data_IF_448460240859
#
_entry.id   IF_448460240859
#
_cell.length_a   1.000
_cell.length_b   1.000
_cell.length_c   1.000
_cell.angle_alpha   90.00
_cell.angle_beta   90.00
_cell.angle_gamma   90.00
#
_symmetry.space_group_name_H-M   'P 1'
#
loop_
_entity.id
_entity.type
_entity.pdbx_description
1 polymer ?
#
# COMPACT_ATOMS: atom_id res chain seq x y z
N UNK A 1 -7.99 9.58 14.03
CA UNK A 1 -8.43 9.10 12.68
C UNK A 1 -7.78 9.61 11.87
N UNK A 2 -6.52 8.60 10.77
CA UNK A 2 -5.95 9.24 9.87
C UNK A 2 -6.78 8.89 8.70
N UNK A 3 -6.42 9.93 7.77
CA UNK A 3 -7.00 9.48 6.25
C UNK A 3 -6.23 9.78 5.37
N UNK A 4 -5.15 9.82 5.75
CA UNK A 4 -3.60 10.14 4.68
C UNK A 4 -2.50 9.81 4.87
N UNK A 5 -1.85 8.94 3.69
CA UNK A 5 -0.34 8.71 3.73
C UNK A 5 0.55 8.94 2.95
N UNK A 6 1.51 8.97 2.96
CA UNK A 6 2.79 9.18 1.90
C UNK A 6 3.49 8.38 1.84
N UNK A 7 3.28 7.63 0.07
CA UNK A 7 4.22 6.38 -0.20
C UNK A 7 5.70 6.98 0.30
N UNK A 8 6.21 6.14 -0.06
CA UNK A 8 7.69 6.43 -0.09
C UNK A 8 8.27 6.74 -1.63
N UNK A 9 9.85 7.28 -1.45
CA UNK A 9 9.96 7.90 -2.76
C UNK A 9 10.11 6.78 -3.63
N UNK A 10 10.73 5.57 -3.23
CA UNK A 10 10.74 4.52 -4.68
C UNK A 10 9.37 4.36 -4.94
N UNK A 11 8.57 4.27 -4.34
CA UNK A 11 7.21 3.75 -4.49
C UNK A 11 6.34 5.01 -5.67
N UNK A 12 6.96 5.93 -5.32
CA UNK A 12 6.88 7.34 -6.03
C UNK A 12 6.78 7.35 -7.80
N UNK A 13 8.31 6.80 -7.56
CA UNK A 13 9.22 6.56 -9.15
C UNK A 13 8.59 5.42 -9.61
N UNK A 14 8.55 4.18 -9.00
CA UNK A 14 7.81 2.87 -9.70
C UNK A 14 6.45 3.27 -10.68
N UNK A 15 5.82 3.98 -9.73
CA UNK A 15 3.83 4.66 -9.71
C UNK A 15 4.03 5.52 -11.10
N UNK A 16 5.45 6.38 -11.05
CA UNK A 16 5.55 7.50 -12.05
C UNK A 16 5.72 6.73 -13.42
N UNK A 17 6.74 6.06 -13.32
CA UNK A 17 7.07 4.69 -14.57
C UNK A 17 6.33 3.85 -14.79
N UNK A 18 5.21 3.38 -14.09
CA UNK A 18 4.14 2.48 -14.41
C UNK A 18 2.98 3.57 -15.39
N UNK A 19 2.59 4.60 -14.29
CA UNK A 19 1.61 5.58 -14.97
C UNK A 19 1.83 5.63 -16.22
N UNK A 20 3.16 5.81 -16.80
CA UNK A 20 3.38 6.50 -18.46
C UNK A 20 3.31 5.11 -19.08
N UNK A 21 3.60 4.27 -18.60
CA UNK A 21 3.65 3.11 -19.58
C UNK A 21 2.31 2.04 -19.78
N UNK A 22 1.93 2.21 -18.51
CA UNK A 22 0.23 1.64 -18.59
C UNK A 22 -0.92 2.69 -18.46
N UNK A 23 -0.60 3.92 -18.62
CA UNK A 23 -1.78 4.81 -18.66
C UNK A 23 -2.76 4.94 -17.38
N UNK A 24 -2.50 4.33 -16.10
CA UNK A 24 -3.18 3.85 -15.18
C UNK A 24 -2.95 4.47 -13.80
N UNK A 25 -3.84 5.55 -13.57
CA UNK A 25 -3.82 6.35 -12.45
C UNK A 25 -3.21 5.81 -11.13
N UNK A 26 -2.42 6.54 -10.06
CA UNK A 26 -1.92 6.08 -9.30
C UNK A 26 -2.80 5.88 -8.17
N UNK A 27 -3.76 6.02 -8.01
CA UNK A 27 -4.55 5.41 -6.91
C UNK A 27 -4.98 4.12 -7.69
N UNK A 28 -4.99 3.73 -8.78
CA UNK A 28 -4.99 2.08 -8.94
C UNK A 28 -3.94 1.46 -9.01
N UNK A 29 -3.07 2.09 -9.40
CA UNK A 29 -1.22 1.11 -9.01
C UNK A 29 -1.56 1.07 -7.20
N UNK A 30 -2.18 1.76 -6.90
CA UNK A 30 -1.71 1.91 -4.98
C UNK A 30 -2.87 0.70 -4.68
N UNK A 31 -3.88 0.45 -5.35
CA UNK A 31 -5.36 -0.71 -5.18
C UNK A 31 -4.66 -1.96 -5.69
N UNK A 32 -3.59 -1.93 -6.85
CA UNK A 32 -3.03 -3.67 -7.54
C UNK A 32 -2.02 -3.75 -6.46
N UNK A 33 -0.74 -2.69 -5.85
CA UNK A 33 -0.05 -2.84 -5.15
C UNK A 33 -0.25 -3.56 -3.61
N UNK A 34 -1.14 -3.04 -3.02
CA UNK A 34 -1.99 -3.19 -1.47
C UNK A 34 -2.40 -5.16 -1.73
N UNK A 35 -3.20 -5.21 -2.78
CA UNK A 35 -3.70 -6.44 -3.34
C UNK A 35 -2.52 -7.64 -3.12
N UNK A 36 -1.18 -7.47 -4.29
CA UNK A 36 -0.34 -7.88 -4.61
C UNK A 36 0.67 -8.16 -3.09
N UNK A 37 0.35 -7.12 -2.70
CA UNK A 37 1.25 -7.16 -1.04
C UNK A 37 0.32 -8.08 -0.02
N UNK A 38 -0.95 -8.18 0.05
CA UNK A 38 -2.08 -8.87 1.04
C UNK A 38 -1.79 -10.75 0.54
N UNK A 39 -1.71 -10.85 -0.87
CA UNK A 39 -1.80 -12.00 -1.77
C UNK A 39 -0.70 -12.76 -1.28
N UNK A 40 0.97 -12.04 -1.31
CA UNK A 40 1.83 -12.73 -0.31
C UNK A 40 1.45 -13.19 0.93
N UNK A 41 2.10 -14.37 0.83
CA UNK A 41 1.97 -15.46 2.45
C UNK A 41 2.34 -15.11 3.45
N UNK A 42 3.63 -13.96 3.00
CA UNK A 42 4.31 -13.58 4.40
C UNK A 42 3.83 -12.47 4.72
N UNK A 43 4.01 -12.30 6.09
CA UNK A 43 3.70 -10.95 7.06
C UNK A 43 4.55 -9.98 6.87
N UNK A 44 4.27 -8.54 6.97
CA UNK A 44 5.00 -7.68 6.92
C UNK A 44 5.87 -7.97 7.98
N UNK A 45 7.22 -7.68 7.87
CA UNK A 45 8.34 -7.65 8.85
C UNK A 45 8.51 -6.23 9.35
N UNK A 46 9.62 -6.01 9.89
CA UNK A 46 10.24 -4.69 10.53
C UNK A 46 10.39 -3.58 9.69
N UNK A 47 11.38 -4.06 8.53
CA UNK A 47 11.99 -3.14 7.18
C UNK A 47 10.69 -3.09 6.61
N UNK A 48 9.36 -3.57 6.36
CA UNK A 48 8.66 -2.91 5.65
C UNK A 48 7.96 -2.05 6.33
N UNK A 49 7.92 -1.49 7.06
CA UNK A 49 7.64 -0.10 8.22
C UNK A 49 8.11 0.97 7.98
N UNK A 50 9.76 0.88 7.44
CA UNK A 50 10.44 1.71 7.89
C UNK A 50 10.80 2.54 6.39
N UNK A 51 10.00 2.23 5.53
CA UNK A 51 10.10 3.17 4.21
C UNK A 51 9.88 4.35 4.82
N UNK A 52 10.44 5.49 3.63
CA UNK A 52 10.66 6.21 4.48
C UNK A 52 9.20 7.32 3.75
N UNK A 53 8.72 8.63 3.79
CA UNK A 53 7.62 9.27 3.54
C UNK A 53 7.41 10.52 2.52
N UNK A 54 8.66 9.96 1.52
CA UNK A 54 8.71 11.22 0.29
C UNK A 54 8.61 11.14 -0.66
N UNK A 55 7.24 10.40 -1.09
CA UNK A 55 6.66 9.82 -1.92
C UNK A 55 5.04 10.68 -2.39
N UNK A 56 4.19 9.82 -2.67
CA UNK A 56 2.62 10.32 -3.06
C UNK A 56 1.91 10.69 -1.78
N UNK A 57 0.87 11.59 -1.77
CA UNK A 57 0.17 12.11 -0.35
C UNK A 57 -1.13 10.91 -1.43
N UNK A 58 -1.47 10.17 -0.79
CA UNK A 58 -2.90 9.32 -1.32
C UNK A 58 -3.98 9.40 0.34
N UNK A 59 -4.95 9.71 -0.24
CA UNK A 59 -6.76 9.76 0.84
C UNK A 59 -6.90 8.17 0.82
N UNK A 60 -7.32 7.68 2.69
CA UNK A 60 -7.88 6.90 3.02
C UNK A 60 -9.45 6.53 1.88
N UNK A 61 -9.88 7.65 1.64
CA UNK A 61 -11.29 7.48 0.98
C UNK A 61 -11.30 7.35 -0.68
N UNK A 62 -10.47 7.18 -1.20
CA UNK A 62 -9.88 7.19 -2.38
C UNK A 62 -9.28 5.67 -2.72
N UNK A 63 -8.61 5.32 -1.72
CA UNK A 63 -7.58 4.29 -1.93
C UNK A 63 -8.69 2.61 -1.17
N UNK A 64 -8.99 3.04 -0.26
CA UNK A 64 -9.42 1.90 0.65
C UNK A 64 -11.07 2.26 0.86
N UNK A 65 -11.21 3.52 1.08
CA UNK A 65 -12.98 3.51 0.91
C UNK A 65 -13.98 2.98 1.68
N UNK A 66 -14.89 2.28 0.52
CA UNK A 66 -16.05 1.57 0.87
C UNK A 66 -15.51 0.15 1.29
N UNK A 67 -14.21 -0.22 0.72
CA UNK A 67 -13.80 -1.33 1.63
C UNK A 67 -12.95 -1.78 2.37
N UNK A 68 -13.10 -0.53 3.29
CA UNK A 68 -12.16 -0.44 4.14
C UNK A 68 -11.97 -1.63 5.10
N UNK A 69 -13.65 -2.12 5.83
CA UNK A 69 -13.75 -3.23 6.21
C UNK A 69 -12.65 -4.49 6.13
N UNK A 70 -12.73 -4.75 4.66
CA UNK A 70 -12.36 -5.69 3.96
C UNK A 70 -10.94 -5.75 4.23
N UNK A 71 -10.45 -4.70 4.27
CA UNK A 71 -9.19 -4.14 3.97
C UNK A 71 -8.11 -5.03 5.30
N UNK A 72 -8.94 -4.07 5.94
CA UNK A 72 -9.05 -4.63 7.55
C UNK A 72 -8.49 -6.06 7.92
N UNK A 73 -10.01 -6.69 7.53
CA UNK A 73 -9.77 -7.97 8.00
C UNK A 73 -8.87 -8.58 7.23
N UNK A 74 -8.26 -8.31 6.11
CA UNK A 74 -7.52 -9.21 5.20
C UNK A 74 -6.10 -8.92 5.95
N UNK A 75 -5.74 -7.37 5.96
CA UNK A 75 -4.65 -7.19 7.20
C UNK A 75 -4.18 -7.73 8.34
N UNK A 76 -5.68 -7.91 8.97
CA UNK A 76 -5.68 -8.70 10.57
C UNK A 76 -4.96 -10.25 10.41
N UNK A 77 -5.90 -10.71 8.97
CA UNK A 77 -5.66 -11.89 9.09
C UNK A 77 -3.59 -12.18 8.43
N UNK A 78 -3.52 -11.56 7.66
CA UNK A 78 -2.17 -11.21 7.13
C UNK A 78 -0.89 -11.36 8.68
N UNK A 79 -1.22 -10.53 9.36
CA UNK A 79 0.08 -10.25 10.43
C UNK A 79 -0.39 -11.02 11.67
N UNK A 80 -2.17 -11.52 11.29
CA UNK A 80 -2.35 -12.32 13.24
C UNK A 80 -2.46 -11.68 14.05
N UNK A 81 -2.79 -10.24 13.90
CA UNK A 81 -2.59 -9.02 15.52
C UNK A 81 -3.97 -8.43 15.12
N UNK A 82 -4.23 -7.44 16.47
CA UNK A 82 -5.26 -6.71 16.55
C UNK A 82 -4.87 -5.34 15.68
N UNK A 83 -5.59 -4.38 14.99
CA UNK A 83 -5.22 -3.56 14.26
C UNK A 83 -5.97 -1.86 15.03
N UNK A 84 -5.20 -1.36 15.75
CA UNK A 84 -5.89 0.17 15.82
C UNK A 84 -5.53 1.12 14.55
N UNK A 85 -7.58 1.85 14.89
CA UNK A 85 -7.45 2.16 13.52
C UNK A 85 -6.54 3.21 12.97
N UNK A 86 -5.69 3.57 14.35
CA UNK A 86 -4.91 4.62 13.78
C UNK A 86 -4.05 4.56 13.13
N UNK A 87 -3.63 3.04 12.87
CA UNK A 87 -2.58 2.47 12.93
C UNK A 87 -2.33 1.64 11.33
N UNK A 88 -4.03 1.79 11.13
CA UNK A 88 -4.71 0.76 9.76
C UNK A 88 -3.96 1.56 8.40
N UNK A 89 -4.17 2.58 8.42
CA UNK A 89 -4.18 3.29 6.99
C UNK A 89 -2.57 4.09 6.78
N UNK A 90 -2.44 4.38 7.82
CA UNK A 90 -0.58 5.20 7.64
C UNK A 90 0.66 4.43 7.90
N UNK A 91 0.39 3.66 8.99
CA UNK A 91 1.23 2.27 8.99
C UNK A 91 1.32 1.03 8.02
N UNK A 92 0.00 0.02 8.55
CA UNK A 92 0.04 -1.05 7.75
C UNK A 92 -0.44 -1.08 6.25
N UNK A 93 -1.64 -0.27 5.99
CA UNK A 93 -1.61 -0.44 4.27
C UNK A 93 -0.65 0.73 3.41
N UNK A 94 -0.05 1.92 4.47
CA UNK A 94 1.49 1.96 3.72
C UNK A 94 2.56 0.72 3.89
N UNK A 95 2.66 0.25 4.47
CA UNK A 95 3.36 -1.09 4.28
C UNK A 95 3.44 -1.93 3.35
N UNK A 96 2.46 -2.59 3.10
CA UNK A 96 2.00 -3.05 2.20
C UNK A 96 1.44 -2.47 0.63
N UNK A 97 1.35 -1.09 0.77
CA UNK A 97 1.51 -0.45 -0.60
C UNK A 97 2.86 -0.34 -1.38
N UNK A 98 3.79 -0.13 -0.27
CA UNK A 98 5.31 0.03 -0.72
C UNK A 98 6.16 -1.44 -1.07
N UNK A 99 5.94 -2.27 0.00
CA UNK A 99 6.01 -3.54 -0.46
C UNK A 99 5.42 -4.22 -1.88
N UNK A 100 4.10 -3.22 -2.15
CA UNK A 100 3.19 -4.30 -3.30
C UNK A 100 3.79 -3.43 -4.36
N UNK A 101 4.13 -2.10 -4.36
CA UNK A 101 4.66 -1.88 -5.28
C UNK A 101 5.86 -2.32 -5.97
N UNK A 102 6.75 -2.56 -5.09
CA UNK A 102 8.48 -3.48 -5.67
C UNK A 102 7.63 -4.70 -6.43
N UNK A 103 6.71 -5.52 -6.14
CA UNK A 103 6.30 -6.60 -6.28
C UNK A 103 5.87 -6.80 -7.95
N UNK A 104 5.06 -5.72 -7.96
CA UNK A 104 4.16 -4.99 -8.75
C UNK A 104 5.19 -5.33 -10.14
N UNK A 105 6.38 -3.82 -9.74
CA UNK A 105 7.14 -3.43 -10.72
C UNK A 105 8.23 -4.40 -10.92
N UNK A 106 8.06 -5.66 -10.50
CA UNK A 106 9.02 -6.30 -10.87
C UNK A 106 8.08 -7.70 -11.86
N UNK A 107 7.14 -7.46 -11.67
CA UNK A 107 6.51 -8.66 -12.43
C UNK A 107 6.36 -7.85 -13.60
N UNK A 108 6.43 -6.80 -13.86
CA UNK A 108 6.07 -5.64 -15.20
C UNK A 108 7.09 -5.61 -16.00
N UNK A 109 8.08 -5.59 -15.65
CA UNK A 109 9.59 -5.10 -16.16
C UNK A 109 10.01 -6.25 -17.23
#
# INVERSE_FOLDING_TARGET
MNFKLKTSKETMKIFTDLSNSLHLQPYILSKISIALSLKCKQMLDEKDFLTDNEGIELNRQTITGEYDELFKALIISNNNEKLDDDQYFPKYIKAHLDRGAKILYSQYR
#
